data_IF_499003235611
#
_entry.id   IF_499003235611
#
_cell.length_a   1.000
_cell.length_b   1.000
_cell.length_c   1.000
_cell.angle_alpha   90.00
_cell.angle_beta   90.00
_cell.angle_gamma   90.00
#
_symmetry.space_group_name_H-M   'P 1'
#
loop_
_entity.id
_entity.type
_entity.pdbx_description
1 polymer ?
#
# COMPACT_ATOMS: atom_id res chain seq x y z
N UNK A 1 -7.76 31.23 69.40
CA UNK A 1 -8.22 30.15 69.82
C UNK A 1 -7.95 29.02 69.28
N UNK A 2 -6.90 28.49 70.07
CA UNK A 2 -6.72 27.20 71.28
C UNK A 2 -6.37 26.38 70.55
N UNK A 3 -5.87 25.24 71.11
CA UNK A 3 -4.48 25.00 71.54
C UNK A 3 -3.56 23.90 70.88
N UNK A 4 -2.91 23.81 70.77
CA UNK A 4 -1.65 23.41 71.81
C UNK A 4 -1.81 21.71 72.24
N UNK A 5 -0.74 20.76 71.72
CA UNK A 5 0.67 20.24 72.84
C UNK A 5 1.25 18.98 71.96
N UNK A 6 2.43 18.71 72.66
CA UNK A 6 3.55 19.36 72.61
C UNK A 6 4.55 17.64 72.63
N UNK A 7 5.63 18.14 72.31
CA UNK A 7 7.26 17.28 72.76
C UNK A 7 7.40 15.96 73.24
N UNK A 8 8.49 14.89 72.78
CA UNK A 8 9.60 14.85 72.96
C UNK A 8 10.57 14.71 72.04
N UNK A 9 11.90 15.03 71.94
CA UNK A 9 12.85 14.86 72.28
C UNK A 9 14.07 14.41 71.88
N UNK A 10 14.92 14.72 71.83
CA UNK A 10 16.43 14.07 71.63
C UNK A 10 17.30 13.06 70.56
N UNK A 11 18.18 13.12 70.04
CA UNK A 11 19.13 14.21 70.10
C UNK A 11 20.28 14.26 69.02
N UNK A 12 21.13 15.00 68.88
CA UNK A 12 22.28 15.15 68.26
C UNK A 12 23.31 14.17 68.40
N UNK A 13 24.24 13.06 67.14
CA UNK A 13 25.79 13.07 67.38
C UNK A 13 26.23 12.68 66.21
N UNK A 14 27.25 13.65 65.80
CA UNK A 14 28.91 13.48 64.90
C UNK A 14 28.77 12.72 63.79
N UNK A 15 29.81 12.77 63.04
CA UNK A 15 30.26 12.30 62.13
C UNK A 15 31.55 11.57 62.53
N UNK A 16 31.52 10.48 61.79
CA UNK A 16 32.77 9.57 61.43
C UNK A 16 32.88 8.50 60.73
N UNK A 17 33.90 8.06 59.81
CA UNK A 17 33.68 7.24 58.35
C UNK A 17 33.35 5.83 58.46
N UNK A 18 32.74 5.44 56.98
CA UNK A 18 32.65 4.15 56.99
C UNK A 18 33.39 3.60 55.51
N UNK A 19 34.81 2.76 55.83
CA UNK A 19 34.99 1.90 55.18
C UNK A 19 34.44 1.25 53.31
N UNK A 20 35.41 1.34 52.44
CA UNK A 20 35.44 1.02 51.20
C UNK A 20 34.81 -0.51 51.32
N UNK A 21 33.47 -1.06 50.42
CA UNK A 21 33.64 -2.39 49.63
C UNK A 21 33.38 -2.43 48.38
N UNK A 22 34.10 -2.90 47.76
CA UNK A 22 34.84 -3.79 46.69
C UNK A 22 33.72 -4.59 46.21
N UNK A 23 32.86 -4.37 45.36
CA UNK A 23 32.30 -5.11 44.87
C UNK A 23 32.89 -5.50 43.45
N UNK A 24 33.51 -7.32 43.58
CA UNK A 24 34.26 -7.70 42.33
C UNK A 24 33.17 -7.86 41.00
N UNK A 25 32.38 -7.07 40.16
CA UNK A 25 32.28 -7.59 38.91
C UNK A 25 32.97 -8.40 37.82
N UNK A 26 32.69 -9.59 37.82
CA UNK A 26 33.16 -10.14 36.76
C UNK A 26 32.32 -10.46 35.74
N UNK A 27 33.05 -10.23 34.81
CA UNK A 27 32.70 -10.11 33.24
C UNK A 27 32.26 -11.23 32.54
N UNK A 28 31.05 -11.66 32.12
CA UNK A 28 31.87 -13.04 31.34
C UNK A 28 32.32 -12.93 29.54
N UNK A 29 33.06 -14.17 29.99
CA UNK A 29 33.84 -14.22 28.80
C UNK A 29 33.54 -13.95 27.47
N UNK A 30 33.57 -13.78 26.39
CA UNK A 30 33.25 -13.42 25.06
C UNK A 30 32.97 -14.51 24.65
N UNK A 31 31.84 -15.23 23.76
CA UNK A 31 31.47 -15.91 23.17
C UNK A 31 31.78 -15.80 21.84
N UNK A 32 33.12 -17.09 20.87
CA UNK A 32 33.83 -17.09 20.19
C UNK A 32 32.79 -17.39 18.96
N UNK A 33 31.37 -16.84 18.42
CA UNK A 33 30.66 -16.81 17.42
C UNK A 33 30.22 -15.98 16.82
N UNK A 34 30.33 -14.82 17.41
CA UNK A 34 29.57 -13.58 17.21
C UNK A 34 30.98 -12.57 16.27
N UNK A 35 32.17 -13.22 16.24
CA UNK A 35 33.10 -12.97 15.28
C UNK A 35 33.25 -13.29 14.19
N UNK A 36 32.98 -14.95 14.29
CA UNK A 36 32.91 -15.54 12.64
C UNK A 36 31.87 -15.46 11.86
N UNK A 37 30.92 -14.64 12.21
CA UNK A 37 29.21 -14.13 11.30
C UNK A 37 29.95 -13.22 10.84
N UNK A 38 30.71 -11.90 11.24
CA UNK A 38 31.26 -10.75 11.37
C UNK A 38 32.18 -11.21 10.04
N UNK A 39 33.07 -11.86 10.10
CA UNK A 39 33.96 -11.85 9.64
C UNK A 39 33.43 -12.91 8.16
N UNK A 40 32.34 -13.37 8.06
CA UNK A 40 31.31 -14.04 7.09
C UNK A 40 30.80 -13.20 6.18
N UNK A 41 30.45 -12.14 7.01
CA UNK A 41 29.62 -11.17 6.35
C UNK A 41 30.23 -10.17 5.78
N UNK A 42 31.52 -9.77 5.97
CA UNK A 42 32.57 -9.04 5.26
C UNK A 42 32.97 -10.12 3.78
N UNK A 43 32.72 -10.99 3.79
CA UNK A 43 33.02 -11.72 2.82
C UNK A 43 31.82 -11.97 1.57
N UNK A 44 31.11 -11.22 2.13
CA UNK A 44 29.40 -11.62 0.79
C UNK A 44 29.36 -10.03 0.23
N UNK A 45 30.33 -9.18 0.42
CA UNK A 45 30.46 -8.08 -0.45
C UNK A 45 30.60 -8.52 -2.35
N UNK A 46 28.87 -8.91 -2.92
CA UNK A 46 28.91 -8.99 -3.81
C UNK A 46 29.33 -8.33 -5.12
N UNK A 47 30.20 -9.02 -5.71
CA UNK A 47 30.66 -8.05 -6.91
C UNK A 47 29.60 -7.63 -8.38
N UNK A 48 28.67 -7.89 -7.83
CA UNK A 48 27.52 -7.05 -8.75
C UNK A 48 27.40 -5.73 -9.02
N UNK A 49 27.24 -4.66 -7.72
CA UNK A 49 26.84 -3.52 -7.79
C UNK A 49 28.02 -2.92 -7.79
N UNK A 50 28.81 -2.85 -8.24
CA UNK A 50 29.90 -1.46 -8.38
C UNK A 50 30.03 -0.99 -9.58
N UNK A 51 30.75 0.42 -9.89
CA UNK A 51 30.71 1.22 -11.03
C UNK A 51 31.94 0.04 -11.66
N UNK A 52 31.53 0.10 -12.97
CA UNK A 52 32.91 -0.14 -13.81
C UNK A 52 33.01 0.37 -14.65
N UNK A 53 34.30 0.58 -15.33
CA UNK A 53 35.36 0.73 -16.35
C UNK A 53 35.63 -0.25 -17.22
N UNK A 54 35.70 -0.57 -18.59
CA UNK A 54 35.37 -1.39 -19.89
C UNK A 54 35.74 -2.74 -18.94
N UNK A 55 34.45 -2.75 -18.25
CA UNK A 55 33.88 -4.17 -17.26
C UNK A 55 34.97 -4.63 -16.45
N UNK A 56 35.49 -3.68 -15.98
CA UNK A 56 36.76 -4.39 -14.63
C UNK A 56 35.93 -2.74 -13.86
N UNK A 57 35.66 -3.54 -12.07
CA UNK A 57 35.57 -2.92 -11.43
C UNK A 57 36.58 -1.20 -10.93
N UNK A 58 35.35 -0.25 -10.57
CA UNK A 58 36.80 0.53 -10.10
C UNK A 58 36.41 0.30 -8.57
N UNK A 59 37.24 1.22 -8.17
CA UNK A 59 37.66 1.70 -6.39
C UNK A 59 38.10 3.19 -6.06
N UNK A 60 37.37 4.03 -5.59
CA UNK A 60 37.32 5.15 -4.66
C UNK A 60 37.98 4.96 -3.61
N UNK A 61 39.10 5.77 -3.89
CA UNK A 61 40.03 6.83 -2.73
C UNK A 61 39.79 7.78 -2.21
N UNK A 62 39.05 7.80 -0.73
CA UNK A 62 38.36 9.87 -0.37
C UNK A 62 39.21 9.46 0.78
N UNK A 63 39.95 11.06 0.67
CA UNK A 63 41.17 11.83 1.77
C UNK A 63 41.32 12.77 1.67
N UNK A 64 41.17 13.55 2.65
CA UNK A 64 41.89 15.23 2.67
C UNK A 64 43.19 15.21 1.62
N UNK A 65 42.58 16.66 0.96
CA UNK A 65 43.17 17.33 -0.02
C UNK A 65 44.62 17.39 -0.43
N UNK A 66 45.13 17.59 1.18
CA UNK A 66 46.25 17.99 1.78
C UNK A 66 47.36 15.91 1.18
N UNK A 67 46.24 14.65 1.18
CA UNK A 67 46.74 13.45 1.34
C UNK A 67 46.77 12.88 -0.18
N UNK A 68 46.00 14.26 -1.79
CA UNK A 68 46.16 14.04 -2.64
C UNK A 68 47.22 13.43 -3.32
N UNK A 69 48.52 13.70 -3.56
CA UNK A 69 49.06 13.49 -4.20
C UNK A 69 49.78 12.24 -3.82
N UNK A 70 50.08 12.30 -2.36
CA UNK A 70 50.43 10.87 -2.02
C UNK A 70 49.68 9.41 -2.34
N UNK A 71 48.17 9.63 -2.33
CA UNK A 71 47.19 8.73 -2.88
C UNK A 71 47.28 8.54 -3.82
N UNK A 72 47.63 9.42 -4.71
CA UNK A 72 47.57 9.14 -6.26
C UNK A 72 49.15 8.72 -7.07
N UNK A 73 50.35 8.82 -6.34
CA UNK A 73 51.93 8.48 -6.35
C UNK A 73 51.70 7.12 -6.16
N UNK A 74 51.25 6.55 -4.50
CA UNK A 74 51.13 5.38 -4.06
C UNK A 74 50.66 4.25 -4.96
N UNK A 75 49.23 4.74 -5.33
CA UNK A 75 48.11 3.64 -5.98
C UNK A 75 49.13 3.29 -7.72
N UNK A 76 49.21 4.49 -8.06
CA UNK A 76 49.54 4.22 -9.58
C UNK A 76 51.13 3.84 -9.67
N UNK A 77 52.04 3.44 -8.36
CA UNK A 77 53.41 2.68 -8.39
C UNK A 77 52.91 1.64 -7.92
N UNK A 78 52.02 1.30 -7.41
CA UNK A 78 51.20 -0.09 -7.19
C UNK A 78 50.61 -0.71 -8.53
N UNK A 79 50.65 -0.12 -9.41
CA UNK A 79 49.54 -0.18 -10.86
C UNK A 79 48.55 -0.02 -11.47
N UNK A 80 47.80 1.03 -10.33
CA UNK A 80 46.55 1.34 -10.19
C UNK A 80 46.44 2.41 -11.35
N UNK A 81 45.70 2.15 -12.42
CA UNK A 81 45.06 3.15 -12.90
C UNK A 81 44.10 4.43 -12.79
N UNK A 82 44.77 5.60 -12.32
CA UNK A 82 44.06 6.53 -12.03
C UNK A 82 42.83 7.35 -13.12
N UNK A 83 41.33 7.16 -13.00
CA UNK A 83 40.20 7.28 -13.82
C UNK A 83 39.79 9.09 -13.49
N UNK A 84 39.43 9.01 -12.52
CA UNK A 84 38.96 10.55 -12.24
C UNK A 84 39.33 10.92 -10.67
N UNK A 85 39.61 12.59 -10.78
CA UNK A 85 39.89 13.09 -9.63
C UNK A 85 38.05 13.80 -9.10
N UNK A 86 37.56 13.73 -8.01
CA UNK A 86 37.11 15.10 -7.35
C UNK A 86 36.75 15.39 -6.25
N UNK A 87 36.76 16.76 -6.04
CA UNK A 87 36.72 17.60 -5.25
C UNK A 87 35.20 17.68 -3.99
N UNK A 88 35.29 17.35 -2.97
CA UNK A 88 33.99 17.77 -2.08
C UNK A 88 34.26 18.85 -1.04
N UNK A 89 34.65 19.89 -1.61
CA UNK A 89 35.07 20.97 -0.80
C UNK A 89 34.16 21.40 0.27
N UNK A 90 32.87 21.26 0.89
CA UNK A 90 32.26 21.28 2.14
C UNK A 90 32.94 20.30 2.77
N UNK A 91 33.41 18.83 2.40
CA UNK A 91 33.34 17.65 3.12
C UNK A 91 34.65 17.94 3.54
N UNK A 92 35.73 19.08 2.91
CA UNK A 92 36.95 18.92 2.96
C UNK A 92 37.66 17.37 2.79
N UNK A 93 37.05 16.68 1.62
CA UNK A 93 37.86 15.79 0.43
C UNK A 93 38.20 15.94 -0.57
N UNK A 94 38.55 14.98 -0.95
CA UNK A 94 38.65 14.15 -2.96
C UNK A 94 38.87 13.41 -2.52
N UNK A 95 37.95 12.54 -3.63
CA UNK A 95 38.03 11.33 -4.01
C UNK A 95 39.10 11.01 -5.43
N UNK A 96 39.72 10.01 -5.68
CA UNK A 96 40.15 9.76 -6.71
C UNK A 96 39.73 8.15 -6.69
N UNK A 97 39.38 7.96 -8.32
CA UNK A 97 38.73 6.79 -8.84
C UNK A 97 40.16 6.16 -9.53
N UNK A 98 40.27 4.84 -9.28
CA UNK A 98 41.30 3.88 -9.90
C UNK A 98 40.74 2.55 -10.29
N UNK A 99 40.98 2.31 -11.44
CA UNK A 99 40.85 0.92 -11.91
C UNK A 99 41.84 0.08 -11.53
N UNK A 100 42.02 -1.16 -10.52
CA UNK A 100 43.23 -1.42 -9.95
C UNK A 100 43.40 -2.77 -11.20
N UNK A 101 44.99 -2.85 -11.71
CA UNK A 101 45.87 -4.08 -11.96
C UNK A 101 45.28 -5.52 -11.45
N UNK A 102 45.47 -6.86 -12.13
CA UNK A 102 44.87 -7.94 -11.87
C UNK A 102 45.74 -8.46 -10.48
N UNK A 103 45.48 -8.82 -9.62
CA UNK A 103 46.53 -9.14 -8.37
C UNK A 103 46.82 -8.12 -7.54
N UNK A 104 46.24 -6.52 -7.51
CA UNK A 104 45.93 -5.51 -6.48
C UNK A 104 44.44 -5.59 -6.15
N UNK A 105 44.30 -5.92 -4.76
CA UNK A 105 42.95 -5.96 -3.87
C UNK A 105 43.16 -4.71 -2.97
N UNK A 106 41.74 -4.37 -2.68
CA UNK A 106 41.08 -3.09 -1.88
C UNK A 106 42.33 -3.15 -0.76
N UNK A 107 42.58 -4.50 0.29
CA UNK A 107 42.83 -4.45 1.25
C UNK A 107 44.32 -3.82 1.11
N UNK A 108 44.95 -4.73 0.06
CA UNK A 108 46.38 -4.72 -0.09
C UNK A 108 47.02 -2.93 -0.48
N UNK A 109 45.92 -2.50 -1.60
CA UNK A 109 45.47 -0.58 -1.90
C UNK A 109 45.87 0.08 -0.45
N UNK A 110 44.62 -0.49 0.55
CA UNK A 110 44.80 0.11 1.50
C UNK A 110 45.95 -0.01 2.89
N UNK A 111 46.91 -1.06 2.98
CA UNK A 111 47.71 -1.41 3.52
C UNK A 111 49.24 -0.26 2.71
N UNK A 112 49.10 0.02 1.91
CA UNK A 112 49.87 0.83 0.42
C UNK A 112 49.44 2.22 1.63
N UNK A 113 48.48 2.42 1.17
CA UNK A 113 47.57 4.51 2.07
C UNK A 113 48.03 4.53 3.32
N UNK A 114 48.01 3.32 4.50
CA UNK A 114 48.31 3.43 5.51
C UNK A 114 49.56 4.09 5.90
N UNK A 115 50.75 3.91 5.03
CA UNK A 115 51.98 4.58 5.48
C UNK A 115 51.92 6.25 4.67
N UNK A 116 51.17 6.00 3.60
CA UNK A 116 51.34 6.98 2.85
C UNK A 116 50.52 8.82 2.55
N UNK A 117 49.34 8.37 3.22
CA UNK A 117 48.01 8.92 3.36
C UNK A 117 47.17 8.27 4.40
N UNK A 118 47.66 8.35 5.75
CA UNK A 118 46.93 7.26 6.12
C UNK A 118 45.44 7.90 6.74
N UNK A 119 44.74 8.79 6.71
CA UNK A 119 43.55 9.51 6.58
C UNK A 119 42.80 9.15 5.28
N UNK A 120 43.32 8.50 4.29
CA UNK A 120 42.78 8.00 2.90
C UNK A 120 42.34 6.42 3.35
N UNK A 121 40.99 6.18 2.70
CA UNK A 121 40.29 4.81 2.52
C UNK A 121 40.00 4.94 0.95
N UNK A 122 40.62 3.66 0.71
CA UNK A 122 39.83 2.79 -0.68
C UNK A 122 39.25 1.96 -0.37
N UNK A 123 38.37 1.77 -1.53
CA UNK A 123 37.54 0.63 -1.66
C UNK A 123 36.72 0.31 -2.77
N UNK A 124 35.75 -0.58 -3.12
CA UNK A 124 35.06 -0.76 -4.42
C UNK A 124 34.17 0.29 -3.81
N UNK A 125 34.00 0.82 -5.25
CA UNK A 125 32.90 2.04 -5.98
C UNK A 125 31.79 1.55 -5.99
N UNK A 126 30.70 1.46 -4.84
CA UNK A 126 29.71 0.69 -4.89
C UNK A 126 28.34 1.54 -5.23
N UNK A 127 27.66 0.69 -6.30
CA UNK A 127 26.26 1.24 -6.41
C UNK A 127 24.98 1.38 -4.88
N UNK A 128 25.00 2.13 -4.75
CA UNK A 128 23.91 2.49 -3.63
C UNK A 128 22.24 2.49 -4.49
N UNK A 129 21.60 1.42 -4.30
CA UNK A 129 20.39 1.80 -4.80
C UNK A 129 19.27 1.82 -4.01
N UNK A 130 18.04 2.20 -4.40
CA UNK A 130 17.31 2.63 -3.46
C UNK A 130 16.19 1.60 -2.85
N UNK A 131 16.47 1.50 -1.31
CA UNK A 131 15.92 0.57 -0.64
C UNK A 131 14.14 0.41 -0.37
N UNK A 132 13.92 0.15 -2.14
CA UNK A 132 12.08 0.15 -2.17
C UNK A 132 12.26 -1.72 -1.98
N UNK A 133 11.02 -2.18 -1.85
CA UNK A 133 10.56 -2.97 -1.81
C UNK A 133 9.47 -3.15 -2.47
N UNK A 134 9.13 -4.81 -2.59
CA UNK A 134 8.00 -5.07 -3.71
C UNK A 134 6.58 -4.72 -3.06
N UNK A 135 5.43 -4.89 -3.68
CA UNK A 135 4.09 -3.63 -3.47
C UNK A 135 3.73 -5.17 -2.27
N UNK A 136 3.23 -5.04 -1.15
CA UNK A 136 2.83 -5.34 -0.51
C UNK A 136 1.40 -6.14 -0.65
N UNK A 137 0.72 -7.33 -0.98
CA UNK A 137 -0.34 -7.83 -1.46
C UNK A 137 -0.83 -8.66 -0.32
N UNK A 138 -1.98 -8.17 0.21
CA UNK A 138 -2.80 -8.89 1.46
C UNK A 138 -3.67 -9.15 0.97
N UNK A 139 -4.51 -8.22 0.01
CA UNK A 139 -6.31 -8.36 -0.01
C UNK A 139 -7.16 -9.44 -0.27
N UNK A 140 -6.29 -10.81 -1.34
CA UNK A 140 -6.45 -11.90 -1.51
C UNK A 140 -6.51 -12.63 -0.34
N UNK A 141 -5.09 -12.96 0.26
CA UNK A 141 -5.26 -13.45 1.72
C UNK A 141 -6.50 -13.44 2.72
N UNK A 142 -6.64 -11.69 3.15
CA UNK A 142 -7.48 -11.30 4.00
C UNK A 142 -8.88 -12.08 3.78
N UNK A 143 -9.03 -12.22 2.99
CA UNK A 143 -10.86 -12.48 2.42
C UNK A 143 -10.80 -14.30 2.15
N UNK A 144 -9.44 -15.15 2.40
CA UNK A 144 -9.26 -16.07 1.95
C UNK A 144 -9.65 -17.11 0.47
N UNK A 145 -8.98 -15.62 -0.76
CA UNK A 145 -9.11 -16.11 -1.63
C UNK A 145 -7.76 -17.05 -2.26
N UNK A 146 -8.03 -17.93 -3.01
CA UNK A 146 -6.79 -18.93 -3.46
C UNK A 146 -6.06 -18.23 -4.18
N UNK A 147 -5.98 -16.72 -4.82
CA UNK A 147 -4.99 -15.87 -5.54
C UNK A 147 -5.82 -15.85 -6.74
N UNK A 148 -4.47 -14.93 -7.27
CA UNK A 148 -4.79 -14.26 -8.79
C UNK A 148 -5.08 -15.81 -9.70
N UNK A 149 -5.84 -15.71 -10.90
CA UNK A 149 -6.45 -16.55 -11.59
C UNK A 149 -6.59 -17.79 -11.42
N UNK A 150 -6.79 -18.34 -9.81
CA UNK A 150 -7.80 -19.41 -9.32
C UNK A 150 -9.03 -19.59 -9.68
N UNK A 151 -9.58 -18.36 -9.63
CA UNK A 151 -11.00 -18.26 -9.48
C UNK A 151 -11.77 -17.70 -10.73
N UNK A 152 -12.65 -18.10 -11.98
CA UNK A 152 -13.05 -17.26 -12.70
C UNK A 152 -14.69 -16.32 -12.65
N UNK A 153 -14.36 -15.07 -13.34
CA UNK A 153 -15.42 -14.20 -13.61
C UNK A 153 -16.00 -14.38 -14.73
N UNK A 154 -15.55 -15.38 -15.50
CA UNK A 154 -16.10 -15.71 -17.30
C UNK A 154 -17.89 -16.08 -17.01
N UNK A 155 -17.93 -15.11 -17.38
CA UNK A 155 -19.33 -14.69 -18.41
C UNK A 155 -20.28 -14.27 -17.03
N UNK A 156 -19.76 -13.48 -16.12
CA UNK A 156 -20.33 -12.70 -15.34
C UNK A 156 -20.04 -11.31 -15.90
N UNK A 157 -21.07 -10.13 -15.91
CA UNK A 157 -21.21 -9.05 -16.27
C UNK A 157 -21.18 -7.92 -14.69
N UNK A 158 -20.20 -7.03 -15.06
CA UNK A 158 -20.32 -6.28 -13.67
C UNK A 158 -20.65 -4.74 -14.26
N UNK A 159 -21.21 -4.23 -13.56
CA UNK A 159 -21.40 -2.49 -13.77
C UNK A 159 -21.05 -1.71 -13.14
N UNK A 160 -20.61 -0.82 -13.43
CA UNK A 160 -19.63 0.20 -12.99
C UNK A 160 -19.95 1.72 -12.61
N UNK A 161 -20.59 2.24 -12.30
CA UNK A 161 -20.55 3.93 -12.07
C UNK A 161 -19.74 4.71 -11.24
N UNK A 162 -18.61 5.48 -12.04
CA UNK A 162 -17.56 6.26 -12.20
C UNK A 162 -16.93 7.37 -12.84
N UNK A 163 -15.72 7.65 -12.50
CA UNK A 163 -15.05 8.03 -13.92
C UNK A 163 -14.72 6.98 -14.43
N UNK A 164 -13.75 7.61 -15.81
CA UNK A 164 -13.09 6.80 -16.66
C UNK A 164 -12.19 5.46 -16.30
N UNK A 165 -12.22 4.86 -16.84
CA UNK A 165 -11.25 3.40 -17.25
C UNK A 165 -10.19 3.74 -18.09
N UNK A 166 -8.84 3.52 -17.68
CA UNK A 166 -8.28 3.37 -18.83
C UNK A 166 -7.85 2.16 -19.45
N UNK A 167 -8.49 1.85 -20.68
CA UNK A 167 -8.23 0.42 -21.45
C UNK A 167 -6.79 -0.07 -21.94
N UNK A 168 -6.42 1.27 -21.74
CA UNK A 168 -4.60 0.26 -22.57
C UNK A 168 -3.93 0.15 -21.20
N UNK A 169 -3.98 0.39 -20.26
CA UNK A 169 -3.21 -0.18 -18.92
C UNK A 169 -3.53 -1.72 -18.64
N UNK A 170 -1.81 -2.18 -18.52
CA UNK A 170 -1.62 -3.53 -18.60
C UNK A 170 -2.90 -4.76 -17.85
N UNK A 171 -2.90 -4.03 -16.76
CA UNK A 171 -4.07 -4.87 -15.75
C UNK A 171 -4.97 -4.78 -15.99
N UNK A 172 -5.58 -4.49 -17.54
CA UNK A 172 -7.12 -4.21 -18.10
C UNK A 172 -6.99 -5.14 -19.64
N UNK A 173 -5.63 -5.50 -20.09
CA UNK A 173 -5.07 -5.95 -21.35
C UNK A 173 -5.74 -7.35 -21.73
N UNK A 174 -7.42 -6.94 -22.36
CA UNK A 174 -7.86 -8.72 -22.52
C UNK A 174 -9.11 -9.16 -21.60
N UNK A 175 -9.32 -7.45 -20.47
CA UNK A 175 -10.88 -7.61 -20.03
C UNK A 175 -11.82 -7.40 -21.23
N UNK A 176 -12.71 -7.35 -21.01
CA UNK A 176 -13.69 -7.54 -21.97
C UNK A 176 -14.56 -5.90 -21.50
N UNK A 177 -14.45 -4.62 -21.62
CA UNK A 177 -14.70 -3.65 -21.38
C UNK A 177 -15.87 -2.79 -22.39
N UNK A 178 -16.62 -2.68 -21.51
CA UNK A 178 -17.71 -1.92 -22.67
C UNK A 178 -17.87 -0.41 -22.19
N UNK A 179 -17.75 0.89 -22.44
CA UNK A 179 -17.69 2.13 -21.75
C UNK A 179 -18.33 2.82 -22.46
N UNK A 180 -19.32 3.68 -21.47
CA UNK A 180 -20.05 4.83 -22.12
C UNK A 180 -19.86 6.14 -21.20
N UNK A 181 -20.60 7.24 -21.55
CA UNK A 181 -20.62 8.38 -20.49
C UNK A 181 -22.55 8.87 -20.63
N UNK A 182 -22.37 9.44 -19.37
CA UNK A 182 -23.85 10.43 -18.72
C UNK A 182 -23.23 11.97 -18.85
N UNK A 183 -21.88 12.15 -19.14
CA UNK A 183 -21.19 13.83 -19.10
C UNK A 183 -22.39 14.48 -20.06
N UNK A 184 -22.65 16.23 -19.75
CA UNK A 184 -23.33 16.83 -20.52
C UNK A 184 -22.09 18.15 -21.59
N UNK A 185 -22.81 18.31 -22.27
CA UNK A 185 -21.92 19.14 -22.95
C UNK A 185 -21.54 20.48 -22.19
N UNK A 186 -19.98 20.29 -22.47
CA UNK A 186 -18.95 21.26 -21.14
C UNK A 186 -18.60 20.58 -20.33
N UNK A 187 -19.11 19.67 -20.05
CA UNK A 187 -18.34 18.74 -18.58
C UNK A 187 -17.07 17.92 -19.50
N UNK A 188 -16.18 17.73 -18.90
CA UNK A 188 -14.64 16.84 -18.48
C UNK A 188 -14.62 15.83 -17.86
N UNK A 189 -14.39 14.56 -18.43
CA UNK A 189 -14.21 13.47 -17.13
C UNK A 189 -13.03 13.73 -16.44
N UNK A 190 -12.92 13.44 -15.06
CA UNK A 190 -11.78 13.50 -14.23
C UNK A 190 -10.50 12.53 -14.98
N UNK A 191 -9.14 12.32 -14.45
CA UNK A 191 -7.99 11.07 -14.67
C UNK A 191 -8.95 9.90 -14.05
N UNK A 192 -7.62 9.07 -15.40
CA UNK A 192 -8.39 7.42 -14.77
C UNK A 192 -7.92 6.92 -14.09
N UNK A 193 -7.68 7.63 -12.78
CA UNK A 193 -7.15 6.60 -11.55
C UNK A 193 -8.02 5.78 -10.92
N UNK A 194 -9.13 6.68 -10.58
CA UNK A 194 -9.98 5.81 -9.84
C UNK A 194 -10.33 4.90 -10.22
N UNK A 195 -10.98 5.14 -11.45
CA UNK A 195 -11.98 4.40 -12.03
C UNK A 195 -11.29 3.08 -12.64
N UNK A 196 -9.70 3.20 -13.32
CA UNK A 196 -8.93 2.57 -13.72
C UNK A 196 -8.28 1.12 -11.94
N UNK A 197 -8.35 1.76 -10.41
CA UNK A 197 -8.22 1.02 -9.58
C UNK A 197 -9.02 0.76 -9.45
N UNK A 198 -10.51 0.89 -9.13
CA UNK A 198 -12.10 0.46 -9.21
C UNK A 198 -12.36 -1.00 -10.02
N UNK A 199 -11.77 -1.01 -11.13
CA UNK A 199 -11.80 -1.89 -12.38
C UNK A 199 -10.62 -3.08 -12.43
N UNK A 200 -9.68 -2.38 -11.73
CA UNK A 200 -8.30 -3.34 -11.67
C UNK A 200 -8.98 -4.47 -10.69
N UNK A 201 -9.31 -3.68 -9.55
CA UNK A 201 -9.36 -4.62 -8.23
C UNK A 201 -10.56 -5.87 -8.64
N UNK A 202 -11.78 -5.64 -9.57
CA UNK A 202 -12.90 -6.49 -9.87
C UNK A 202 -12.26 -7.21 -11.10
N UNK A 203 -11.25 -7.17 -12.24
CA UNK A 203 -11.36 -7.64 -13.22
C UNK A 203 -9.44 -7.87 -14.07
N UNK A 204 -9.05 -7.13 -12.72
CA UNK A 204 -7.29 -6.82 -13.65
C UNK A 204 -6.68 -7.98 -13.56
N UNK A 205 -5.68 -8.21 -13.54
CA UNK A 205 -4.58 -9.52 -14.10
C UNK A 205 -3.27 -9.00 -13.62
N UNK A 206 -2.54 -10.38 -13.79
CA UNK A 206 -1.01 -9.53 -13.88
C UNK A 206 -1.05 -9.36 -12.02
N UNK A 207 0.25 -8.91 -12.25
CA UNK A 207 0.64 -7.71 -10.41
C UNK A 207 -0.39 -7.10 -9.99
N UNK A 208 -2.40 -6.65 -10.90
CA UNK A 208 -3.32 -6.50 -10.91
C UNK A 208 -4.27 -6.95 -10.30
N UNK A 209 -4.19 -8.60 -10.05
CA UNK A 209 -5.02 -9.25 -10.86
C UNK A 209 -6.37 -9.18 -9.32
N UNK A 210 -7.51 -9.11 -10.12
CA UNK A 210 -8.72 -9.00 -9.06
C UNK A 210 -9.78 -10.27 -9.11
N UNK A 211 -10.88 -9.77 -8.55
CA UNK A 211 -11.34 -10.59 -7.28
C UNK A 211 -12.40 -11.43 -8.50
N UNK A 212 -12.61 -11.48 -9.39
CA UNK A 212 -13.21 -11.70 -10.77
C UNK A 212 -12.68 -11.94 -11.70
N UNK A 213 -11.54 -12.35 -12.25
CA UNK A 213 -10.90 -12.29 -13.96
C UNK A 213 -11.59 -13.08 -14.43
N UNK A 214 -11.85 -12.61 -15.79
CA UNK A 214 -12.64 -12.86 -16.80
C UNK A 214 -14.39 -12.61 -17.05
N UNK A 215 -14.48 -11.47 -15.67
CA UNK A 215 -15.94 -11.00 -15.60
C UNK A 215 -15.21 -9.53 -16.99
N UNK A 216 -17.17 -9.44 -17.43
CA UNK A 216 -16.89 -8.10 -18.49
C UNK A 216 -17.21 -7.46 -17.53
N UNK A 217 -16.98 -5.78 -17.42
CA UNK A 217 -16.91 -4.65 -17.53
C UNK A 217 -17.69 -3.71 -18.15
N UNK A 218 -19.01 -3.19 -17.40
CA UNK A 218 -19.91 -2.43 -18.20
C UNK A 218 -20.56 -1.07 -17.32
N UNK A 219 -19.19 -0.42 -18.24
CA UNK A 219 -18.77 0.91 -17.32
C UNK A 219 -19.63 2.40 -17.67
N UNK A 220 -20.10 3.07 -17.03
CA UNK A 220 -20.71 3.99 -17.44
C UNK A 220 -19.98 5.57 -16.51
N UNK A 221 -19.51 6.35 -17.45
CA UNK A 221 -18.65 7.42 -16.65
C UNK A 221 -19.84 8.81 -16.71
N UNK A 222 -19.67 8.62 -15.55
CA UNK A 222 -21.17 9.50 -14.26
C UNK A 222 -20.11 10.67 -13.80
N UNK A 223 -18.78 10.28 -13.66
CA UNK A 223 -18.16 11.58 -12.70
C UNK A 223 -17.70 12.58 -13.91
N UNK A 224 -17.59 13.93 -13.08
CA UNK A 224 -16.95 15.23 -13.80
C UNK A 224 -16.06 15.46 -13.49
N UNK A 225 -14.56 16.17 -13.78
CA UNK A 225 -14.12 17.52 -13.24
C UNK A 225 -14.12 18.70 -13.76
N UNK A 226 -15.15 19.38 -12.91
CA UNK A 226 -16.08 20.34 -13.41
C UNK A 226 -15.32 21.78 -12.54
N UNK A 227 -14.79 22.59 -12.72
CA UNK A 227 -14.30 23.57 -12.46
C UNK A 227 -13.29 23.16 -10.86
N UNK A 228 -12.38 22.32 -11.39
CA UNK A 228 -11.66 21.68 -10.29
C UNK A 228 -12.29 20.82 -9.09
N UNK A 229 -13.63 20.10 -9.36
CA UNK A 229 -14.29 19.46 -8.69
C UNK A 229 -14.51 18.75 -9.21
N UNK A 230 -14.29 17.40 -8.77
CA UNK A 230 -14.78 15.91 -9.40
C UNK A 230 -16.11 15.57 -8.43
N UNK A 231 -17.37 15.34 -8.88
CA UNK A 231 -18.17 14.82 -8.67
C UNK A 231 -19.35 14.51 -9.51
N UNK A 232 -19.95 13.50 -9.20
CA UNK A 232 -21.11 13.06 -10.04
C UNK A 232 -22.54 13.85 -9.26
N UNK A 233 -23.69 14.13 -9.67
CA UNK A 233 -24.93 15.07 -10.11
C UNK A 233 -25.86 13.10 -9.75
N UNK A 234 -26.90 13.68 -8.84
CA UNK A 234 -27.78 12.43 -9.50
C UNK A 234 -28.51 12.39 -10.56
N UNK A 235 -28.81 13.42 -11.46
CA UNK A 235 -29.41 13.36 -12.56
C UNK A 235 -27.90 12.12 -13.36
N UNK A 236 -26.86 12.41 -13.39
CA UNK A 236 -25.82 11.41 -13.96
C UNK A 236 -26.13 10.07 -13.47
N UNK A 237 -25.89 10.11 -11.84
CA UNK A 237 -25.81 8.84 -11.35
C UNK A 237 -27.18 7.86 -12.01
N UNK A 238 -28.48 8.40 -11.75
CA UNK A 238 -29.35 7.60 -12.05
C UNK A 238 -29.77 7.88 -13.90
N UNK A 239 -29.33 8.18 -14.44
CA UNK A 239 -28.95 8.39 -16.17
C UNK A 239 -28.04 6.90 -16.29
N UNK A 240 -26.93 6.61 -15.81
CA UNK A 240 -26.25 5.67 -15.68
C UNK A 240 -26.53 4.52 -14.97
N UNK A 241 -27.19 4.50 -14.16
CA UNK A 241 -28.49 3.36 -13.37
C UNK A 241 -28.91 2.63 -14.62
N UNK A 242 -30.23 3.46 -15.21
CA UNK A 242 -30.98 3.43 -15.87
C UNK A 242 -30.57 2.64 -17.46
N UNK A 243 -29.19 3.50 -18.00
CA UNK A 243 -28.52 2.88 -18.78
C UNK A 243 -27.87 1.30 -18.85
N UNK A 244 -26.91 1.16 -17.61
CA UNK A 244 -26.79 -0.22 -17.37
C UNK A 244 -28.13 -1.11 -17.11
N UNK A 245 -28.95 -1.10 -16.44
CA UNK A 245 -30.68 -1.44 -16.55
C UNK A 245 -30.24 -1.97 -17.92
N UNK A 246 -30.59 -1.05 -18.86
CA UNK A 246 -31.25 -1.45 -20.30
C UNK A 246 -30.36 -2.17 -20.84
N UNK A 247 -29.13 -1.82 -20.51
CA UNK A 247 -27.79 -2.99 -21.23
C UNK A 247 -28.30 -4.63 -20.52
N UNK A 248 -28.86 -5.06 -19.63
CA UNK A 248 -29.11 -5.83 -18.96
C UNK A 248 -28.02 -6.48 -17.83
N UNK A 249 -27.35 -4.65 -17.57
CA UNK A 249 -26.26 -5.29 -16.23
C UNK A 249 -26.85 -5.39 -14.82
N UNK A 250 -26.89 -5.81 -14.08
CA UNK A 250 -27.82 -6.20 -12.81
C UNK A 250 -26.92 -5.92 -11.51
N UNK A 251 -25.48 -6.77 -12.08
CA UNK A 251 -24.83 -6.51 -10.67
C UNK A 251 -23.95 -5.30 -10.83
N UNK A 252 -24.09 -4.04 -10.05
CA UNK A 252 -23.56 -2.76 -10.06
C UNK A 252 -23.00 -2.32 -9.19
N UNK A 253 -21.45 -1.78 -9.02
CA UNK A 253 -20.53 -1.19 -8.25
C UNK A 253 -20.42 0.13 -8.07
N UNK A 254 -20.79 0.93 -6.90
CA UNK A 254 -20.98 1.92 -6.78
C UNK A 254 -20.00 3.04 -5.73
N UNK A 255 -18.83 2.88 -6.49
CA UNK A 255 -17.22 3.39 -5.17
C UNK A 255 -17.32 4.61 -4.64
N UNK A 256 -18.47 5.38 -4.79
CA UNK A 256 -18.74 6.58 -4.36
C UNK A 256 -20.14 6.92 -2.95
N UNK A 257 -19.47 7.80 -2.79
CA UNK A 257 -20.73 8.24 -1.25
C UNK A 257 -21.01 10.06 -0.89
N UNK A 258 -22.19 10.29 -0.49
CA UNK A 258 -23.05 11.15 -0.59
C UNK A 258 -23.71 11.78 -0.15
N UNK A 259 -24.59 12.94 0.50
CA UNK A 259 -25.32 13.33 1.75
C UNK A 259 -26.89 12.18 1.47
N UNK A 260 -27.44 12.20 2.06
CA UNK A 260 -28.95 11.82 2.05
C UNK A 260 -29.77 12.61 1.04
N UNK A 261 -30.25 12.08 0.26
CA UNK A 261 -31.14 12.69 -0.94
C UNK A 261 -32.28 11.71 -0.94
N UNK A 262 -33.84 11.62 -1.13
CA UNK A 262 -34.96 11.34 -1.24
C UNK A 262 -34.72 10.84 -2.83
N UNK A 263 -34.32 12.10 -4.17
CA UNK A 263 -34.45 11.19 -5.43
C UNK A 263 -33.34 10.46 -5.18
N UNK A 264 -32.11 10.12 -5.17
CA UNK A 264 -31.22 9.03 -5.15
C UNK A 264 -31.75 8.13 -4.51
N UNK A 265 -32.59 8.28 -2.98
CA UNK A 265 -33.18 6.70 -2.60
C UNK A 265 -34.47 6.49 -3.65
N UNK A 266 -35.71 7.01 -4.55
CA UNK A 266 -35.95 6.44 -5.49
C UNK A 266 -35.17 6.23 -6.41
N UNK A 267 -35.02 6.42 -6.69
CA UNK A 267 -33.27 5.92 -8.33
C UNK A 267 -32.92 4.41 -7.68
N UNK A 268 -32.45 4.43 -6.55
CA UNK A 268 -32.13 3.11 -6.27
C UNK A 268 -32.95 2.07 -5.60
N UNK A 269 -34.13 2.27 -5.19
CA UNK A 269 -35.20 1.55 -5.36
C UNK A 269 -35.71 1.06 -6.41
N UNK A 270 -36.00 2.11 -7.53
CA UNK A 270 -36.18 1.87 -8.91
C UNK A 270 -35.63 0.70 -9.62
N UNK A 271 -34.40 1.46 -9.00
CA UNK A 271 -33.41 0.06 -9.76
C UNK A 271 -33.00 -1.46 -9.38
N UNK A 272 -33.17 -1.51 -8.31
CA UNK A 272 -33.19 -2.83 -7.24
C UNK A 272 -34.81 -3.53 -7.53
N UNK A 273 -35.95 -2.59 -7.65
CA UNK A 273 -37.09 -3.04 -8.34
C UNK A 273 -36.96 -3.97 -9.29
N UNK A 274 -35.82 -4.24 -10.01
CA UNK A 274 -35.90 -3.68 -11.75
C UNK A 274 -34.56 -4.97 -11.72
N UNK A 275 -34.70 -5.47 -10.90
CA UNK A 275 -33.61 -7.12 -9.97
C UNK A 275 -32.17 -6.62 -10.19
N UNK A 276 -31.93 -5.11 -10.07
CA UNK A 276 -30.24 -4.65 -9.29
C UNK A 276 -29.59 -5.10 -8.34
N UNK A 277 -28.44 -5.51 -7.99
CA UNK A 277 -27.74 -5.84 -7.11
C UNK A 277 -26.80 -4.82 -6.66
N UNK A 278 -26.91 -3.66 -6.03
CA UNK A 278 -26.31 -2.75 -6.06
C UNK A 278 -25.01 -2.65 -4.69
N UNK A 279 -24.04 -2.82 -4.96
CA UNK A 279 -22.68 -2.39 -3.80
C UNK A 279 -22.05 -1.45 -3.81
N UNK A 280 -22.31 -0.91 -2.64
CA UNK A 280 -21.58 0.96 -2.40
C UNK A 280 -20.80 1.30 -1.30
N UNK A 281 -19.83 1.54 -1.57
CA UNK A 281 -18.52 2.23 -0.58
C UNK A 281 -19.82 3.08 0.42
N UNK A 282 -19.26 3.11 2.05
CA UNK A 282 -19.70 3.27 2.63
C UNK A 282 -19.11 4.94 3.03
N UNK A 283 -18.18 5.54 2.47
CA UNK A 283 -17.59 6.82 2.77
C UNK A 283 -16.71 7.19 3.25
N UNK A 284 -15.61 8.37 3.20
CA UNK A 284 -14.45 8.06 4.09
C UNK A 284 -14.06 9.68 4.83
N UNK A 285 -15.45 9.79 5.31
CA UNK A 285 -15.56 11.05 6.29
C UNK A 285 -15.70 11.20 8.00
N UNK A 286 -15.30 9.14 8.50
CA UNK A 286 -15.40 9.54 10.01
C UNK A 286 -16.75 9.57 10.41
N UNK A 287 -17.91 9.56 9.63
CA UNK A 287 -18.79 9.67 10.05
C UNK A 287 -20.00 9.16 10.65
N UNK A 288 -21.14 9.18 11.40
CA UNK A 288 -22.08 8.15 11.71
C UNK A 288 -22.99 8.65 10.89
N UNK A 289 -23.46 9.86 10.14
CA UNK A 289 -24.59 10.13 9.14
C UNK A 289 -24.28 9.46 7.89
N UNK A 290 -25.70 8.58 7.25
CA UNK A 290 -26.37 8.28 6.42
C UNK A 290 -25.27 8.79 5.17
N UNK A 291 -24.80 7.95 4.62
CA UNK A 291 -24.12 8.59 3.23
C UNK A 291 -25.18 7.31 2.18
N UNK A 292 -25.39 8.07 1.31
CA UNK A 292 -25.72 7.33 -0.18
C UNK A 292 -24.42 7.23 -0.98
N UNK A 293 -24.94 5.51 -2.00
CA UNK A 293 -25.81 5.00 -2.10
C UNK A 293 -26.14 3.83 -0.49
N UNK A 294 -24.73 4.07 0.13
CA UNK A 294 -24.70 2.86 0.74
C UNK A 294 -25.77 2.82 2.20
N UNK A 295 -26.17 4.19 2.60
CA UNK A 295 -27.46 4.08 3.39
C UNK A 295 -29.26 3.35 3.33
N UNK A 296 -28.80 3.10 1.75
CA UNK A 296 -30.17 2.97 1.06
C UNK A 296 -30.59 1.54 1.36
N UNK A 297 -31.28 0.85 1.90
CA UNK A 297 -31.87 -0.77 2.29
C UNK A 297 -31.59 -1.78 1.00
N UNK A 298 -31.91 -1.58 -0.05
CA UNK A 298 -31.62 -1.90 -0.98
C UNK A 298 -30.05 -2.09 -1.72
N UNK A 299 -29.44 -1.43 -0.94
CA UNK A 299 -27.81 -1.14 -1.17
C UNK A 299 -27.00 -2.23 0.15
N UNK A 300 -26.04 -2.78 -0.64
CA UNK A 300 -24.96 -3.66 0.15
C UNK A 300 -24.01 -2.83 0.59
N UNK A 301 -24.16 -2.56 1.75
CA UNK A 301 -23.13 -1.27 2.46
C UNK A 301 -21.61 -1.78 2.50
N UNK A 302 -20.78 -1.48 1.85
CA UNK A 302 -19.56 -1.67 2.33
C UNK A 302 -18.57 -0.56 3.16
N UNK A 303 -17.16 -1.02 4.33
CA UNK A 303 -16.64 -0.78 4.62
C UNK A 303 -15.24 -0.96 4.63
N UNK A 304 -14.71 -0.91 4.73
CA UNK A 304 -13.05 -0.73 4.70
C UNK A 304 -12.10 -1.59 5.81
N UNK A 305 -11.28 -2.49 6.25
CA UNK A 305 -10.31 -3.01 6.84
C UNK A 305 -8.59 -2.71 6.56
N UNK A 306 -7.78 -3.05 7.21
CA UNK A 306 -6.37 -2.85 6.67
C UNK A 306 -5.94 -4.01 6.87
N UNK A 307 -4.81 -4.34 6.77
CA UNK A 307 -3.94 -5.67 6.61
C UNK A 307 -3.73 -6.56 7.69
N UNK A 308 -3.97 -5.41 9.05
CA UNK A 308 -4.28 -5.75 10.40
C UNK A 308 -5.89 -6.47 10.82
N UNK A 309 -6.77 -6.60 10.00
CA UNK A 309 -8.34 -6.50 10.32
C UNK A 309 -8.77 -5.60 10.58
N UNK A 310 -8.08 -4.38 10.63
CA UNK A 310 -8.53 -2.94 11.61
C UNK A 310 -9.30 -1.91 10.91
N UNK A 311 -11.08 -1.75 11.21
CA UNK A 311 -11.30 -0.54 10.61
C UNK A 311 -10.74 0.25 10.25
N UNK A 312 -11.04 0.60 8.54
CA UNK A 312 -10.03 1.99 8.21
C UNK A 312 -10.93 3.06 8.80
N UNK A 313 -10.32 4.14 9.67
CA UNK A 313 -10.28 5.26 10.08
C UNK A 313 -11.02 6.16 9.99
N UNK A 314 -11.12 6.27 8.85
CA UNK A 314 -11.62 7.81 7.46
C UNK A 314 -13.05 6.67 7.60
N UNK A 315 -13.44 5.54 7.96
CA UNK A 315 -14.78 4.98 6.97
C UNK A 315 -15.93 5.26 7.87
N UNK A 316 -16.87 5.90 7.05
CA UNK A 316 -18.40 6.07 7.62
C UNK A 316 -18.23 5.30 8.56
N UNK A 317 -19.73 5.08 9.45
CA UNK A 317 -20.02 4.16 10.74
C UNK A 317 -21.48 4.37 11.18
N UNK A 318 -22.05 3.36 11.10
CA UNK A 318 -23.67 3.08 11.17
C UNK A 318 -24.19 1.55 10.88
N UNK A 319 -25.70 1.61 11.74
CA UNK A 319 -25.99 0.20 11.47
C UNK A 319 -26.47 -0.41 9.67
N UNK A 320 -26.14 0.89 8.75
CA UNK A 320 -26.67 0.37 7.82
C UNK A 320 -25.30 -0.10 6.93
N UNK A 321 -23.79 -0.35 7.81
CA UNK A 321 -22.88 -1.31 7.43
C UNK A 321 -22.80 -2.48 7.09
N UNK A 322 -23.25 -3.44 6.22
CA UNK A 322 -23.53 -4.55 6.03
C UNK A 322 -22.37 -5.45 6.24
N UNK A 323 -20.98 -5.03 5.41
CA UNK A 323 -19.58 -5.97 5.32
C UNK A 323 -18.58 -5.46 5.02
N UNK A 324 -17.49 -5.55 5.36
CA UNK A 324 -16.17 -5.34 5.31
C UNK A 324 -15.24 -5.91 4.69
N UNK A 325 -14.37 -5.10 3.91
CA UNK A 325 -13.93 -5.55 2.85
C UNK A 325 -12.20 -5.15 2.94
N UNK A 326 -10.84 -5.55 2.86
CA UNK A 326 -10.15 -4.51 2.51
C UNK A 326 -9.92 -3.54 1.82
N UNK A 327 -9.27 -2.01 2.22
CA UNK A 327 -9.72 -0.62 1.48
C UNK A 327 -8.75 -0.17 2.10
N UNK A 328 -7.83 -0.82 2.39
CA UNK A 328 -6.15 0.44 2.89
C UNK A 328 -5.32 0.06 2.39
N UNK A 329 -4.30 0.75 1.75
CA UNK A 329 -3.21 0.78 1.62
C UNK A 329 -3.20 -0.72 0.70
N UNK A 330 -3.93 -0.75 -0.93
CA UNK A 330 -3.89 -1.57 -1.46
C UNK A 330 -3.60 -1.48 -2.65
N UNK A 331 -2.40 -2.73 -4.19
CA UNK A 331 -1.80 -1.73 -4.57
C UNK A 331 -2.75 -2.10 -5.90
N UNK A 332 -3.17 -1.08 -6.37
CA UNK A 332 -3.69 -1.34 -7.66
C UNK A 332 -2.98 -0.73 -8.92
N UNK A 333 -4.04 -0.81 -10.22
CA UNK A 333 -3.91 -0.18 -11.83
C UNK A 333 -4.28 1.53 -11.30
N UNK A 334 -3.59 2.56 -11.53
CA UNK A 334 -3.33 3.46 -11.55
C UNK A 334 -2.65 4.23 -12.94
N UNK A 335 -2.96 5.26 -13.77
CA UNK A 335 -2.36 5.89 -14.67
C UNK A 335 -0.98 5.59 -14.93
N UNK A 336 -0.89 4.72 -16.08
CA UNK A 336 0.55 4.59 -16.48
C UNK A 336 1.22 3.49 -15.47
N UNK A 337 0.17 2.81 -14.46
CA UNK A 337 1.28 2.27 -13.88
C UNK A 337 0.56 1.45 -12.80
N UNK A 338 1.12 1.16 -11.45
CA UNK A 338 0.67 1.02 -9.96
C UNK A 338 0.45 2.09 -8.74
N UNK A 339 -0.30 2.40 -7.69
CA UNK A 339 -0.21 3.02 -7.09
C UNK A 339 -1.19 2.50 -5.61
N UNK A 340 -0.49 2.83 -4.44
CA UNK A 340 -1.29 2.27 -2.95
C UNK A 340 -2.88 3.15 -3.37
N UNK A 341 -4.17 2.37 -2.91
CA UNK A 341 -5.11 3.30 -2.78
C UNK A 341 -5.37 2.73 -1.34
N UNK A 342 -6.84 3.75 -0.92
CA UNK A 342 -6.97 3.84 0.57
C UNK A 342 -8.21 4.59 0.38
N UNK A 343 -9.55 3.63 0.82
CA UNK A 343 -11.05 4.08 0.70
C UNK A 343 -11.90 2.99 0.67
N UNK A 344 -12.88 3.45 1.30
CA UNK A 344 -14.40 2.49 1.30
C UNK A 344 -14.71 2.14 -0.08
N UNK A 345 -14.36 3.35 -1.13
CA UNK A 345 -14.78 2.54 -2.70
C UNK A 345 -13.60 2.16 -3.27
N UNK A 346 -12.69 1.51 -2.23
CA UNK A 346 -12.15 0.14 -2.93
C UNK A 346 -11.92 -1.28 -1.92
N UNK A 347 -12.87 -0.85 -1.10
CA UNK A 347 -13.16 -2.21 -0.38
C UNK A 347 -14.56 -2.62 -1.00
N UNK A 348 -15.73 -1.73 -1.67
CA UNK A 348 -16.93 -2.12 -2.36
C UNK A 348 -17.05 -3.28 -3.51
N UNK A 349 -15.66 -2.71 -4.31
CA UNK A 349 -15.40 -3.32 -5.69
C UNK A 349 -15.21 -5.06 -5.54
N UNK A 350 -14.23 -5.06 -4.44
CA UNK A 350 -13.80 -6.49 -3.58
C UNK A 350 -15.05 -7.35 -3.57
N UNK A 351 -16.02 -7.08 -2.89
CA UNK A 351 -17.18 -7.14 -2.83
C UNK A 351 -18.25 -7.76 -4.21
N UNK A 352 -18.21 -6.71 -4.81
CA UNK A 352 -18.75 -6.83 -6.21
C UNK A 352 -18.25 -8.28 -6.62
N UNK A 353 -16.94 -7.98 -7.02
CA UNK A 353 -16.41 -9.41 -7.86
C UNK A 353 -16.75 -10.73 -6.91
N UNK A 354 -16.61 -10.62 -5.46
CA UNK A 354 -17.12 -12.16 -4.87
C UNK A 354 -18.79 -12.09 -4.92
N UNK A 355 -19.32 -11.07 -5.15
CA UNK A 355 -20.59 -11.41 -5.16
C UNK A 355 -21.26 -12.19 -6.95
N UNK A 356 -20.14 -11.02 -8.13
CA UNK A 356 -20.29 -11.77 -9.30
C UNK A 356 -19.39 -13.49 -9.42
N UNK A 357 -18.64 -13.98 -8.47
CA UNK A 357 -18.46 -14.97 -8.68
C UNK A 357 -19.87 -16.05 -8.32
N UNK A 358 -20.66 -15.23 -7.34
CA UNK A 358 -21.87 -15.92 -6.44
C UNK A 358 -23.03 -15.68 -7.36
N UNK A 359 -22.65 -15.43 -7.94
CA UNK A 359 -24.11 -15.22 -9.54
C UNK A 359 -24.94 -14.29 -8.97
N UNK A 360 -24.75 -13.08 -8.44
CA UNK A 360 -25.71 -12.01 -8.21
C UNK A 360 -25.42 -11.23 -9.82
N UNK A 361 -26.93 -10.61 -10.08
CA UNK A 361 -27.49 -9.57 -11.20
C UNK A 361 -27.72 -10.72 -12.33
N UNK A 362 -27.27 -12.52 -11.69
CA UNK A 362 -28.35 -13.29 -13.35
C UNK A 362 -29.14 -14.44 -11.93
N UNK A 363 -28.49 -15.39 -11.73
CA UNK A 363 -28.97 -16.30 -11.20
C UNK A 363 -29.43 -15.96 -9.35
N UNK A 364 -28.65 -15.17 -8.66
CA UNK A 364 -28.58 -14.63 -7.72
C UNK A 364 -28.73 -13.30 -7.48
N UNK A 365 -30.50 -13.11 -6.54
CA UNK A 365 -31.13 -12.28 -6.08
C UNK A 365 -29.93 -11.74 -4.81
N UNK A 366 -30.73 -10.22 -4.42
CA UNK A 366 -29.32 -9.62 -3.67
C UNK A 366 -29.96 -10.20 -1.87
N UNK A 367 -31.31 -10.40 -1.64
CA UNK A 367 -31.32 -11.00 -0.65
C UNK A 367 -30.84 -12.66 -0.48
N UNK A 368 -30.54 -13.37 -1.48
CA UNK A 368 -29.69 -14.28 -1.63
C UNK A 368 -28.30 -14.31 -1.04
N UNK A 369 -27.68 -13.40 -1.76
CA UNK A 369 -26.53 -13.03 -1.89
C UNK A 369 -25.89 -12.42 -0.62
N UNK A 370 -27.02 -11.66 0.09
CA UNK A 370 -26.60 -11.44 1.56
C UNK A 370 -26.69 -12.34 2.79
N UNK A 371 -27.53 -13.15 2.79
CA UNK A 371 -27.22 -14.61 3.28
C UNK A 371 -26.03 -15.18 3.11
N UNK A 372 -25.71 -15.42 2.21
CA UNK A 372 -24.23 -16.13 1.52
C UNK A 372 -23.05 -15.63 2.33
N UNK A 373 -23.32 -14.07 1.94
CA UNK A 373 -22.06 -13.59 2.56
C UNK A 373 -22.11 -13.54 3.75
N UNK A 374 -23.18 -12.75 4.26
CA UNK A 374 -23.36 -13.15 5.75
C UNK A 374 -22.80 -14.50 6.66
N UNK A 375 -23.16 -15.82 5.98
CA UNK A 375 -22.76 -17.05 6.83
C UNK A 375 -21.70 -17.23 6.81
N UNK A 376 -20.65 -16.48 5.92
CA UNK A 376 -19.47 -16.75 5.61
C UNK A 376 -18.29 -15.90 6.61
N UNK A 377 -19.27 -14.61 6.65
CA UNK A 377 -18.15 -13.25 7.11
C UNK A 377 -17.71 -13.89 8.12
N UNK A 378 -16.36 -13.11 8.16
CA UNK A 378 -15.57 -13.12 9.66
C UNK A 378 -15.76 -12.32 10.53
N UNK A 379 -16.37 -12.45 11.59
CA UNK A 379 -16.93 -11.66 12.64
C UNK A 379 -15.61 -10.65 13.02
N UNK A 380 -15.61 -9.61 13.22
CA UNK A 380 -14.65 -8.06 13.54
C UNK A 380 -15.29 -7.68 14.59
N UNK A 381 -14.14 -7.15 15.63
CA UNK A 381 -14.92 -6.35 16.84
C UNK A 381 -15.65 -6.54 17.71
N UNK A 382 -17.10 -5.99 17.37
CA UNK A 382 -17.69 -6.37 19.33
C UNK A 382 -18.32 -7.99 17.89
N UNK A 383 -19.40 -9.27 19.03
CA UNK A 383 -19.68 -10.00 18.52
C UNK A 383 -20.85 -10.07 18.20
N UNK A 384 -20.87 -10.33 16.72
CA UNK A 384 -22.17 -10.37 16.20
C UNK A 384 -22.15 -8.86 15.20
N UNK A 385 -23.20 -8.68 14.55
CA UNK A 385 -23.34 -7.62 13.98
C UNK A 385 -22.95 -5.97 14.53
N UNK A 386 -22.07 -5.22 13.59
CA UNK A 386 -21.75 -4.19 14.65
C UNK A 386 -21.89 -2.86 13.46
N UNK A 387 -21.71 -1.72 14.10
CA UNK A 387 -21.97 -0.32 13.32
C UNK A 387 -20.68 0.19 12.15
N UNK A 388 -19.71 -0.88 12.51
CA UNK A 388 -18.09 -0.49 11.90
C UNK A 388 -17.59 -1.54 10.96
N UNK A 389 -18.41 -2.34 11.24
CA UNK A 389 -17.71 -3.68 10.34
C UNK A 389 -18.77 -4.80 9.67
N UNK A 390 -20.08 -4.40 10.40
CA UNK A 390 -21.15 -4.92 9.84
C UNK A 390 -21.44 -6.16 9.88
N UNK A 391 -21.10 -7.42 9.45
CA UNK A 391 -21.06 -8.90 9.75
C UNK A 391 -19.81 -8.96 9.95
N UNK A 392 -18.91 -8.38 9.29
CA UNK A 392 -17.56 -8.54 9.77
C UNK A 392 -17.14 -8.72 8.07
N UNK A 393 -15.73 -9.74 7.88
CA UNK A 393 -14.87 -9.39 6.75
C UNK A 393 -15.38 -10.22 5.81
N UNK A 394 -15.51 -9.59 4.79
CA UNK A 394 -16.15 -11.18 3.68
C UNK A 394 -15.46 -11.96 3.50
N UNK A 395 -15.68 -13.21 2.85
CA UNK A 395 -14.50 -14.58 2.76
C UNK A 395 -15.56 -14.65 1.19
N UNK A 396 -14.26 -15.10 0.41
CA UNK A 396 -14.14 -15.90 -0.87
C UNK A 396 -14.64 -17.32 -0.68
N UNK A 397 -16.16 -17.16 -1.03
CA UNK A 397 -16.80 -17.95 -1.10
C UNK A 397 -16.66 -19.07 -2.77
N UNK A 398 -15.48 -19.95 -2.74
CA UNK A 398 -15.27 -21.11 -3.76
C UNK A 398 -15.13 -20.18 -5.12
N UNK A 399 -15.19 -21.01 -6.33
CA UNK A 399 -14.87 -20.76 -7.64
C UNK A 399 -16.27 -21.39 -8.73
#
# INVERSE_FOLDING_TARGET
MNKAILLLILSLFLAGPAAAQRVGGGAPAPSSDDDRDSAQQLRSNSSGDVVRLANRPEYIALGPVSEAQATIDTLTAAGAQLARVRDYPTLRRRAHVFVFPRGLEATQAQALLAQAAPTTFVDLHHIYRFAQGSPRLYAAQAVGDPGPGRCSGTGRKIGMIDGPVDPQHSALAGVRLRMDHVLRDGEVAPNYDHGTAVASIMAGRGGYAGFAPGASLDVVIAFSSTRGREGADIERITAALDRLLGRGTRLINLSFAGPDNRAMRLALNAAAARGAVLIAASGNDNTGRSALPAAAPEVIAVTAVDAGLRPYRRANRGRHIEFAAPGVDLWTAKGGGGGYVTGTSFAAPIVTALAARLGAGASLGVTGLRARLAESAQDLGTPGRDTRTGWGLVRAQGC
#
